data_IF_871062344544
#
_entry.id   IF_871062344544
#
_cell.length_a   1.000
_cell.length_b   1.000
_cell.length_c   1.000
_cell.angle_alpha   90.00
_cell.angle_beta   90.00
_cell.angle_gamma   90.00
#
_symmetry.space_group_name_H-M   'P 1'
#
loop_
_entity.id
_entity.type
_entity.pdbx_description
1 polymer ?
#
# COMPACT_ATOMS: atom_id res chain seq x y z
N UNK A 1 -7.61 75.71 21.91
CA UNK A 1 -7.24 74.87 20.98
C UNK A 1 -5.50 74.51 20.61
N UNK A 2 -4.80 73.97 21.16
CA UNK A 2 -3.15 73.77 21.19
C UNK A 2 -2.85 73.33 19.78
N UNK A 3 -2.02 74.46 19.17
CA UNK A 3 -1.23 73.52 18.63
C UNK A 3 -0.05 73.04 18.56
N UNK A 4 0.59 71.93 17.74
CA UNK A 4 2.12 71.33 18.30
C UNK A 4 2.14 70.89 16.92
N UNK A 5 3.28 71.47 15.91
CA UNK A 5 4.78 70.76 16.09
C UNK A 5 5.26 69.51 16.07
N UNK A 6 5.56 69.30 15.01
CA UNK A 6 7.13 69.71 14.23
C UNK A 6 7.32 68.97 13.25
N UNK A 7 7.50 69.21 12.30
CA UNK A 7 8.85 68.60 11.49
C UNK A 7 10.32 68.52 11.70
N UNK A 8 10.65 68.22 11.32
CA UNK A 8 11.79 66.66 10.04
C UNK A 8 12.92 65.92 10.31
N UNK A 9 12.94 65.52 9.96
CA UNK A 9 14.62 65.07 9.02
C UNK A 9 15.11 63.79 9.74
N UNK A 10 16.05 63.29 8.97
CA UNK A 10 17.74 62.84 8.88
C UNK A 10 17.77 61.49 9.04
N UNK A 11 17.72 60.12 8.36
CA UNK A 11 18.89 59.41 7.87
C UNK A 11 20.13 58.73 8.85
N UNK A 12 19.71 57.81 9.04
CA UNK A 12 21.22 56.67 8.72
C UNK A 12 21.39 55.25 8.35
N UNK A 13 22.40 55.08 7.81
CA UNK A 13 22.45 53.21 6.81
C UNK A 13 23.57 53.17 8.22
N UNK A 14 23.57 51.93 8.76
CA UNK A 14 24.57 50.67 8.98
C UNK A 14 24.00 49.45 10.12
N UNK A 15 25.11 48.15 9.64
CA UNK A 15 25.05 47.48 9.97
C UNK A 15 24.25 45.67 9.13
N UNK A 16 24.45 44.90 9.28
CA UNK A 16 26.12 44.04 8.84
C UNK A 16 25.44 42.39 9.46
N UNK A 17 26.37 42.05 7.91
CA UNK A 17 26.33 40.30 7.88
C UNK A 17 25.38 39.48 8.84
N UNK A 18 24.96 38.24 7.88
CA UNK A 18 25.63 37.18 7.64
C UNK A 18 24.76 36.61 7.16
N UNK A 19 25.19 35.17 6.02
CA UNK A 19 25.19 33.73 5.64
C UNK A 19 23.91 33.16 6.13
N UNK A 20 23.11 32.39 5.42
CA UNK A 20 23.34 31.06 4.78
C UNK A 20 22.64 30.73 3.99
N UNK A 21 22.84 30.10 3.15
CA UNK A 21 22.17 29.14 2.17
C UNK A 21 20.59 27.89 2.51
N UNK A 22 20.27 27.27 1.25
CA UNK A 22 19.48 26.37 1.53
C UNK A 22 17.74 26.76 1.12
N UNK A 23 16.94 26.66 0.36
CA UNK A 23 16.64 25.52 -0.26
C UNK A 23 15.73 25.80 -1.30
N UNK A 24 16.18 25.10 -2.53
CA UNK A 24 15.28 24.53 -3.35
C UNK A 24 13.59 24.14 -3.53
N UNK A 25 12.55 24.49 -4.18
CA UNK A 25 11.48 24.43 -4.99
C UNK A 25 11.58 24.41 -5.80
N UNK A 26 11.96 23.39 -6.56
CA UNK A 26 11.88 22.69 -7.57
C UNK A 26 10.87 21.58 -7.26
N UNK A 27 9.55 22.27 -7.67
CA UNK A 27 8.16 21.24 -8.14
C UNK A 27 8.52 20.47 -8.96
N UNK A 28 8.53 19.21 -8.37
CA UNK A 28 8.37 17.46 -8.99
C UNK A 28 7.39 17.39 -9.74
N UNK A 29 6.76 17.85 -10.29
CA UNK A 29 5.70 17.21 -10.90
C UNK A 29 5.67 16.33 -12.10
N UNK A 30 5.72 14.79 -11.39
CA UNK A 30 5.40 13.57 -11.95
C UNK A 30 4.18 13.48 -12.35
N UNK A 31 3.63 14.45 -13.65
CA UNK A 31 2.87 13.79 -14.42
C UNK A 31 3.53 12.47 -15.00
N UNK A 32 2.89 11.33 -14.74
CA UNK A 32 2.96 10.24 -16.08
C UNK A 32 2.19 10.42 -17.44
N UNK A 33 3.08 10.81 -18.25
CA UNK A 33 2.46 10.53 -19.68
C UNK A 33 1.61 9.13 -19.73
N UNK A 34 0.39 9.47 -19.68
CA UNK A 34 -0.59 8.05 -20.03
C UNK A 34 -0.43 8.03 -21.44
N UNK A 35 0.54 6.98 -22.21
CA UNK A 35 0.60 6.50 -23.19
C UNK A 35 -0.59 5.83 -23.59
N UNK A 36 -1.30 6.09 -24.46
CA UNK A 36 -2.88 5.30 -25.27
C UNK A 36 -2.17 4.47 -25.69
N UNK A 37 -2.40 3.04 -25.08
CA UNK A 37 -2.56 2.00 -25.15
C UNK A 37 -4.20 1.47 -26.24
N UNK A 38 -4.23 0.45 -27.34
CA UNK A 38 -5.55 0.46 -28.37
C UNK A 38 -6.21 -0.16 -27.10
N UNK A 39 -7.35 -0.04 -27.65
CA UNK A 39 -8.87 -0.43 -27.59
C UNK A 39 -8.85 -2.04 -27.26
N UNK A 40 -10.03 -2.39 -26.49
CA UNK A 40 -10.19 -4.17 -25.66
C UNK A 40 -10.71 -4.71 -27.01
N UNK A 41 -9.98 -5.47 -27.74
CA UNK A 41 -11.07 -6.38 -28.11
C UNK A 41 -9.90 -7.51 -28.09
N UNK A 42 -10.84 -8.76 -27.82
CA UNK A 42 -10.20 -10.24 -27.89
C UNK A 42 -10.19 -10.47 -26.31
N UNK A 43 -10.21 -11.24 -25.80
CA UNK A 43 -9.89 -12.21 -24.66
C UNK A 43 -8.80 -12.45 -24.34
N UNK A 44 -7.57 -11.59 -23.56
CA UNK A 44 -6.26 -11.76 -23.80
C UNK A 44 -6.17 -12.55 -23.00
N UNK A 45 -5.81 -13.71 -23.16
CA UNK A 45 -5.32 -14.74 -22.29
C UNK A 45 -4.34 -14.00 -21.32
N UNK A 46 -4.39 -14.03 -19.75
CA UNK A 46 -3.75 -13.30 -19.28
C UNK A 46 -2.30 -14.71 -18.65
N UNK A 47 -1.42 -14.49 -19.25
CA UNK A 47 -0.35 -15.21 -19.09
C UNK A 47 0.47 -14.95 -17.08
N UNK A 48 0.43 -15.28 -16.42
CA UNK A 48 0.62 -14.97 -15.21
C UNK A 48 2.14 -15.93 -14.97
N UNK A 49 3.08 -14.84 -14.37
CA UNK A 49 4.26 -15.60 -14.38
C UNK A 49 4.97 -16.55 -13.01
N UNK A 50 5.26 -17.27 -13.30
CA UNK A 50 5.31 -18.58 -12.69
C UNK A 50 6.02 -18.14 -11.56
N UNK A 51 5.37 -18.84 -9.94
CA UNK A 51 5.70 -18.93 -8.70
C UNK A 51 7.40 -18.91 -8.34
N UNK A 52 7.50 -17.69 -7.49
CA UNK A 52 9.00 -17.56 -7.42
C UNK A 52 9.52 -18.93 -6.38
N UNK A 53 9.14 -19.83 -5.94
CA UNK A 53 9.96 -21.04 -4.97
C UNK A 53 10.78 -21.11 -4.49
N UNK A 54 11.13 -20.90 -2.94
CA UNK A 54 12.37 -20.74 -2.54
C UNK A 54 12.20 -21.39 -0.71
N UNK A 55 12.67 -22.42 -0.34
CA UNK A 55 13.11 -22.87 0.72
C UNK A 55 13.08 -21.77 1.69
N UNK A 56 12.12 -22.07 2.68
CA UNK A 56 11.53 -21.56 4.22
C UNK A 56 12.05 -22.59 4.71
N UNK A 57 13.43 -22.07 5.56
CA UNK A 57 13.90 -22.63 7.16
C UNK A 57 13.58 -21.91 8.15
N UNK A 58 12.59 -22.43 8.13
CA UNK A 58 11.35 -22.56 9.11
C UNK A 58 12.06 -22.40 10.55
N UNK A 59 13.01 -21.25 11.11
CA UNK A 59 13.04 -20.86 12.25
C UNK A 59 12.48 -20.05 13.12
N UNK A 60 10.63 -20.16 12.97
CA UNK A 60 9.93 -19.30 13.15
C UNK A 60 9.84 -20.15 14.80
N UNK A 61 9.93 -20.37 15.53
CA UNK A 61 9.54 -21.00 17.00
C UNK A 61 8.15 -20.43 17.36
N UNK A 62 7.56 -21.20 17.86
CA UNK A 62 5.94 -20.93 18.39
C UNK A 62 5.96 -20.48 19.60
N UNK A 63 6.50 -19.21 19.95
CA UNK A 63 5.78 -18.86 21.47
C UNK A 63 4.33 -19.00 21.68
N UNK A 64 4.08 -19.05 22.08
CA UNK A 64 2.18 -18.83 22.99
C UNK A 64 1.93 -17.45 23.12
N UNK A 65 2.46 -16.54 23.37
CA UNK A 65 2.88 -14.84 23.57
C UNK A 65 2.67 -14.39 21.58
N UNK A 66 3.28 -15.03 20.99
CA UNK A 66 2.87 -14.52 19.42
C UNK A 66 1.65 -15.15 19.25
N UNK A 67 0.83 -15.66 19.45
CA UNK A 67 -0.51 -16.49 19.02
C UNK A 67 -1.15 -15.53 19.75
N UNK A 68 -1.05 -15.08 20.90
CA UNK A 68 -2.36 -14.30 21.70
C UNK A 68 -2.35 -12.85 21.13
N UNK A 69 -0.90 -12.70 20.55
CA UNK A 69 -0.88 -10.91 20.14
C UNK A 69 -1.43 -10.84 18.78
N UNK A 70 -1.13 -12.21 18.08
CA UNK A 70 -2.05 -12.03 16.69
C UNK A 70 -3.44 -12.15 17.12
N UNK A 71 -4.39 -12.36 17.45
CA UNK A 71 -5.24 -12.82 18.07
C UNK A 71 -6.16 -11.52 18.71
N UNK A 72 -4.99 -11.10 19.49
CA UNK A 72 -5.43 -9.98 19.72
C UNK A 72 -5.84 -8.62 19.31
N UNK A 73 -4.76 -8.65 17.95
CA UNK A 73 -4.48 -7.48 16.64
C UNK A 73 -5.71 -8.34 15.54
N UNK A 74 -5.57 -9.48 15.33
CA UNK A 74 -7.43 -9.74 14.69
C UNK A 74 -8.60 -9.35 15.25
N UNK A 75 -8.97 -9.39 16.43
CA UNK A 75 -9.89 -8.66 17.44
C UNK A 75 -10.20 -7.30 17.19
N UNK A 76 -8.77 -6.95 16.91
CA UNK A 76 -8.96 -4.68 16.63
C UNK A 76 -8.95 -4.91 15.57
N UNK A 77 -9.13 -5.41 14.70
CA UNK A 77 -9.29 -4.89 13.55
C UNK A 77 -11.10 -4.76 13.04
N UNK A 78 -11.45 -5.97 14.10
CA UNK A 78 -13.12 -5.68 14.30
C UNK A 78 -13.35 -4.09 14.79
N UNK A 79 -13.31 -3.67 15.67
CA UNK A 79 -13.05 -2.46 16.28
C UNK A 79 -13.51 -1.21 15.34
N UNK A 80 -14.54 -0.26 16.48
CA UNK A 80 -14.34 0.96 15.64
C UNK A 80 -13.26 1.71 15.57
N UNK A 81 -12.61 2.42 14.10
CA UNK A 81 -11.40 2.96 14.41
C UNK A 81 -11.49 4.35 15.12
N UNK A 82 -12.56 4.62 16.29
CA UNK A 82 -12.49 5.53 16.83
C UNK A 82 -12.27 4.69 18.42
N UNK A 83 -12.45 3.79 18.47
CA UNK A 83 -12.19 3.22 19.69
C UNK A 83 -10.56 2.76 20.27
N UNK A 84 -10.04 3.37 21.46
CA UNK A 84 -9.15 2.83 21.89
C UNK A 84 -8.11 1.51 21.85
N UNK A 85 -8.97 0.60 21.50
CA UNK A 85 -8.85 -0.96 21.55
C UNK A 85 -8.71 -0.86 19.63
N UNK A 86 -8.77 -0.63 19.05
CA UNK A 86 -8.52 -0.51 17.98
C UNK A 86 -7.08 -0.79 17.31
N UNK A 87 -7.26 -1.71 15.96
CA UNK A 87 -5.47 -1.22 15.17
C UNK A 87 -5.52 0.16 14.73
N UNK A 88 -6.46 0.99 14.88
CA UNK A 88 -5.83 2.17 14.13
C UNK A 88 -5.66 3.21 15.30
N UNK A 89 -4.72 3.84 14.86
CA UNK A 89 -4.17 5.23 15.80
C UNK A 89 -4.97 6.29 15.60
N UNK A 90 -5.17 6.73 17.03
CA UNK A 90 -6.27 7.59 16.59
C UNK A 90 -5.85 9.21 16.49
N UNK A 91 -4.55 9.41 16.91
CA UNK A 91 -4.13 11.10 16.26
C UNK A 91 -3.88 10.85 14.89
N UNK A 92 -3.46 9.67 14.50
CA UNK A 92 -3.74 9.39 12.93
C UNK A 92 -4.69 9.91 12.34
N UNK A 93 -5.59 9.10 12.45
CA UNK A 93 -6.94 9.46 11.80
C UNK A 93 -7.75 10.85 12.39
N UNK A 94 -7.12 11.54 13.30
CA UNK A 94 -7.78 13.25 13.60
C UNK A 94 -6.75 14.01 12.57
N UNK A 95 -5.50 13.74 12.59
CA UNK A 95 -4.84 14.43 11.53
C UNK A 95 -5.18 13.97 10.08
N UNK A 96 -6.06 12.83 9.59
CA UNK A 96 -6.17 12.64 8.30
C UNK A 96 -7.55 12.04 8.12
N UNK A 97 -8.46 13.53 8.64
CA UNK A 97 -10.12 12.94 7.71
C UNK A 97 -10.07 12.51 7.22
N UNK A 98 -9.27 12.43 5.95
CA UNK A 98 -9.95 11.65 4.50
C UNK A 98 -9.51 9.99 4.73
N UNK A 99 -9.08 9.50 5.42
CA UNK A 99 -8.64 8.31 5.23
C UNK A 99 -9.58 7.76 6.78
N UNK A 100 -9.92 8.83 7.46
CA UNK A 100 -11.58 7.96 8.36
C UNK A 100 -12.95 8.09 7.59
N UNK A 101 -12.49 8.97 7.44
CA UNK A 101 -13.89 9.30 6.07
C UNK A 101 -14.54 7.71 5.28
N UNK A 102 -12.89 7.69 4.52
CA UNK A 102 -12.90 6.57 4.00
C UNK A 102 -13.01 5.63 4.05
N UNK A 103 -12.74 5.14 5.72
CA UNK A 103 -13.00 3.59 6.31
C UNK A 103 -14.68 3.78 6.77
N UNK A 104 -15.17 4.98 7.02
CA UNK A 104 -16.52 5.23 7.25
C UNK A 104 -17.31 4.55 5.43
N UNK A 105 -16.97 5.37 4.81
CA UNK A 105 -17.88 4.87 3.70
C UNK A 105 -17.96 3.27 2.65
N UNK A 106 -16.33 2.99 3.34
CA UNK A 106 -16.18 1.05 3.42
C UNK A 106 -16.82 0.84 3.92
N UNK A 107 -17.14 0.89 5.63
CA UNK A 107 -17.67 -0.51 6.63
C UNK A 107 -19.38 0.22 5.76
N UNK A 108 -19.96 1.52 5.14
CA UNK A 108 -20.89 1.37 5.24
C UNK A 108 -22.01 0.89 4.03
N UNK A 109 -20.43 1.02 2.54
CA UNK A 109 -20.32 0.06 1.45
C UNK A 109 -20.85 1.37 0.39
N UNK A 110 -20.68 2.65 0.50
CA UNK A 110 -20.85 3.53 -0.21
C UNK A 110 -19.23 3.82 -0.91
N UNK A 111 -18.27 3.27 -0.42
CA UNK A 111 -16.73 2.90 -1.37
C UNK A 111 -16.97 1.61 -1.44
N UNK A 112 -16.19 1.18 -2.32
CA UNK A 112 -15.20 -0.20 -2.87
C UNK A 112 -15.60 -1.33 -2.29
N UNK A 113 -17.20 -1.18 -2.24
CA UNK A 113 -18.32 -2.04 -2.20
C UNK A 113 -17.85 -3.37 -3.20
N UNK A 114 -17.23 -3.34 -4.13
CA UNK A 114 -17.22 -4.75 -5.01
C UNK A 114 -15.89 -5.40 -4.35
N UNK A 115 -14.79 -5.14 -3.67
CA UNK A 115 -14.17 -5.70 -2.82
C UNK A 115 -14.77 -6.60 -1.56
N UNK A 116 -16.06 -6.80 -1.06
CA UNK A 116 -16.36 -7.57 0.32
C UNK A 116 -17.04 -8.80 -0.95
N UNK A 117 -17.08 -8.76 -2.39
CA UNK A 117 -17.61 -9.82 -3.22
C UNK A 117 -15.97 -10.41 -3.55
N UNK A 118 -15.18 -9.57 -2.87
CA UNK A 118 -13.96 -10.56 -3.40
C UNK A 118 -13.27 -11.65 -2.57
N UNK A 119 -13.17 -13.22 -3.20
CA UNK A 119 -12.49 -13.51 -1.77
C UNK A 119 -11.41 -14.11 -2.82
N UNK A 120 -10.23 -14.07 -1.95
CA UNK A 120 -8.64 -14.51 -2.37
C UNK A 120 -8.03 -15.73 -1.91
N UNK A 121 -9.02 -16.08 -0.55
CA UNK A 121 -8.10 -17.68 0.07
C UNK A 121 -8.06 -18.52 -0.96
N UNK A 122 -7.49 -19.28 -0.59
CA UNK A 122 -7.45 -20.99 -0.87
C UNK A 122 -7.65 -21.11 -2.78
N UNK A 123 -7.02 -19.74 -3.37
CA UNK A 123 -6.95 -19.61 -5.10
C UNK A 123 -6.18 -19.15 -5.48
N UNK A 124 -5.84 -19.60 -7.09
CA UNK A 124 -4.53 -19.63 -7.63
C UNK A 124 -4.56 -18.33 -8.28
N UNK A 125 -3.79 -17.24 -8.83
CA UNK A 125 -3.64 -16.07 -9.46
C UNK A 125 -4.61 -16.17 -10.81
N UNK A 126 -4.91 -17.31 -11.20
CA UNK A 126 -6.19 -17.40 -12.73
C UNK A 126 -7.29 -17.25 -12.07
N UNK A 127 -7.22 -18.10 -10.75
CA UNK A 127 -9.61 -18.29 -10.22
C UNK A 127 -9.31 -16.48 -10.17
N UNK A 128 -8.47 -15.63 -9.29
CA UNK A 128 -8.86 -14.46 -8.62
C UNK A 128 -9.28 -13.56 -10.03
N UNK A 129 -7.83 -13.93 -10.98
CA UNK A 129 -8.24 -13.10 -12.24
C UNK A 129 -9.66 -13.15 -12.57
N UNK A 130 -10.14 -14.10 -13.11
CA UNK A 130 -11.45 -14.59 -13.70
C UNK A 130 -12.41 -14.24 -12.87
N UNK A 131 -12.33 -14.33 -11.73
CA UNK A 131 -13.52 -13.80 -10.51
C UNK A 131 -13.59 -11.94 -10.87
N UNK A 132 -12.07 -11.40 -10.26
CA UNK A 132 -12.23 -10.20 -10.12
C UNK A 132 -12.63 -9.28 -11.99
N UNK A 133 -12.46 -9.96 -12.99
CA UNK A 133 -13.07 -9.53 -14.28
C UNK A 133 -14.79 -9.88 -14.45
N UNK A 134 -15.18 -10.92 -14.40
CA UNK A 134 -17.07 -11.55 -13.39
C UNK A 134 -17.23 -10.06 -12.59
N UNK A 135 -16.46 -9.67 -11.37
CA UNK A 135 -17.05 -8.47 -10.87
C UNK A 135 -16.90 -7.13 -11.53
N UNK A 136 -16.27 -7.09 -12.95
CA UNK A 136 -16.22 -5.40 -13.55
C UNK A 136 -15.21 -4.76 -13.29
N UNK A 137 -14.11 -5.63 -12.86
CA UNK A 137 -13.09 -5.29 -12.66
C UNK A 137 -11.82 -5.02 -13.86
N UNK A 138 -11.42 -3.74 -14.11
CA UNK A 138 -10.63 -3.30 -14.94
C UNK A 138 -9.08 -4.06 -14.52
N UNK A 139 -8.04 -4.42 -15.48
CA UNK A 139 -7.13 -4.53 -15.13
C UNK A 139 -5.83 -4.34 -15.94
N UNK A 140 -4.33 -3.86 -15.24
CA UNK A 140 -3.44 -3.30 -16.18
C UNK A 140 -2.15 -4.46 -15.49
N UNK A 141 -1.25 -4.69 -16.15
CA UNK A 141 0.44 -5.14 -15.52
C UNK A 141 1.13 -3.84 -15.60
N UNK A 142 2.08 -4.13 -14.46
CA UNK A 142 3.00 -2.93 -14.31
C UNK A 142 4.68 -3.88 -13.59
N UNK A 143 5.65 -3.19 -13.92
CA UNK A 143 6.69 -3.97 -13.88
C UNK A 143 7.16 -3.56 -12.24
N UNK A 144 7.52 -4.60 -11.57
CA UNK A 144 7.53 -4.98 -10.05
C UNK A 144 8.75 -4.24 -9.35
N UNK A 145 8.63 -2.57 -8.91
CA UNK A 145 9.61 -2.52 -8.15
C UNK A 145 11.00 -2.40 -7.39
N UNK A 146 11.96 -3.21 -7.64
CA UNK A 146 12.86 -3.42 -6.51
C UNK A 146 13.40 -1.96 -5.78
N UNK A 147 13.27 -1.14 -6.13
CA UNK A 147 13.91 0.67 -5.22
C UNK A 147 12.70 1.94 -6.27
N UNK A 148 12.33 2.39 -5.41
CA UNK A 148 11.59 3.83 -5.71
C UNK A 148 12.90 4.96 -6.21
N UNK A 149 13.83 4.63 -5.35
CA UNK A 149 14.87 5.27 -5.61
C UNK A 149 15.73 5.63 -6.40
N UNK A 150 16.31 4.39 -6.93
CA UNK A 150 17.54 3.91 -8.02
C UNK A 150 16.18 3.39 -9.51
N UNK A 151 15.30 3.59 -9.02
CA UNK A 151 14.18 3.18 -10.68
C UNK A 151 14.61 1.57 -10.97
N UNK A 152 14.83 0.63 -9.97
CA UNK A 152 15.30 -0.54 -10.61
C UNK A 152 13.72 -1.40 -10.34
N UNK A 153 13.89 -2.84 -11.04
CA UNK A 153 12.76 -3.82 -10.98
C UNK A 153 13.11 -5.26 -11.21
N UNK A 154 12.51 -6.24 -10.20
CA UNK A 154 12.75 -7.53 -9.97
C UNK A 154 13.28 -8.24 -11.33
N UNK A 155 14.08 -9.19 -11.38
CA UNK A 155 13.79 -10.29 -12.26
C UNK A 155 13.69 -11.36 -11.95
N UNK A 156 12.82 -12.11 -12.63
CA UNK A 156 12.65 -13.82 -11.97
C UNK A 156 13.77 -15.02 -11.38
N UNK A 157 14.86 -14.53 -12.24
CA UNK A 157 15.91 -15.35 -11.14
C UNK A 157 16.45 -14.44 -9.96
N UNK A 158 16.08 -13.24 -9.81
CA UNK A 158 16.05 -12.41 -8.07
C UNK A 158 16.82 -11.44 -8.18
N UNK A 159 17.62 -11.22 -9.56
CA UNK A 159 18.47 -9.83 -10.05
C UNK A 159 17.59 -8.62 -10.01
N UNK A 160 17.96 -7.91 -10.16
CA UNK A 160 17.80 -6.38 -10.39
C UNK A 160 17.87 -5.59 -12.05
N UNK A 161 17.52 -5.51 -12.83
CA UNK A 161 17.81 -4.31 -13.63
C UNK A 161 16.87 -2.74 -13.81
N UNK A 162 17.49 -2.08 -14.16
CA UNK A 162 17.10 -0.44 -14.71
C UNK A 162 15.69 -0.90 -15.99
N UNK A 163 16.18 -1.50 -17.00
CA UNK A 163 15.17 -1.79 -17.90
C UNK A 163 13.46 -2.27 -17.20
N UNK A 164 12.75 -1.22 -17.37
CA UNK A 164 11.50 -2.18 -17.29
C UNK A 164 10.72 -3.27 -18.02
N UNK A 165 11.47 -3.36 -19.46
CA UNK A 165 10.97 -3.85 -20.59
C UNK A 165 11.36 -4.80 -20.89
N UNK A 166 12.62 -5.30 -19.80
CA UNK A 166 13.42 -6.75 -20.07
C UNK A 166 12.72 -8.37 -19.90
N UNK A 167 13.08 -9.09 -21.10
CA UNK A 167 11.95 -10.29 -21.11
C UNK A 167 12.14 -10.90 -19.84
N UNK A 168 13.09 -10.81 -18.79
CA UNK A 168 12.80 -11.57 -17.16
C UNK A 168 12.27 -10.95 -16.85
N UNK A 169 11.65 -9.63 -16.62
CA UNK A 169 10.91 -8.49 -15.56
C UNK A 169 9.99 -9.08 -14.79
N UNK A 170 9.66 -9.05 -13.76
CA UNK A 170 8.54 -9.56 -12.95
C UNK A 170 7.57 -8.84 -13.02
N UNK A 171 6.54 -9.29 -13.20
CA UNK A 171 4.97 -7.81 -13.45
C UNK A 171 4.28 -8.35 -12.23
N UNK A 172 3.69 -7.27 -11.46
CA UNK A 172 2.59 -6.56 -10.65
C UNK A 172 1.10 -6.24 -11.57
N UNK A 173 0.40 -7.11 -11.40
CA UNK A 173 -1.00 -7.03 -11.79
C UNK A 173 -2.43 -6.28 -11.04
N UNK A 174 -2.73 -5.06 -11.28
CA UNK A 174 -3.27 -4.32 -10.64
C UNK A 174 -4.42 -4.07 -11.36
N UNK A 175 -5.89 -4.44 -10.55
CA UNK A 175 -6.89 -4.49 -10.65
C UNK A 175 -7.73 -3.40 -10.37
N UNK A 176 -8.32 -2.68 -11.06
CA UNK A 176 -9.66 -1.36 -10.23
C UNK A 176 -11.08 -1.54 -10.54
N UNK A 177 -11.30 -0.87 -10.33
CA UNK A 177 -12.98 -1.13 -10.19
C UNK A 177 -13.39 0.39 -9.91
N UNK A 178 -14.74 0.64 -10.17
CA UNK A 178 -15.45 1.96 -10.76
C UNK A 178 -16.07 2.94 -9.22
N UNK A 179 -15.64 1.91 -8.19
CA UNK A 179 -16.20 2.38 -6.63
C UNK A 179 -15.07 2.71 -6.33
N UNK A 180 -13.50 2.63 -6.20
CA UNK A 180 -12.79 2.78 -5.62
C UNK A 180 -11.68 1.44 -5.38
N UNK A 181 -12.44 0.51 -5.53
CA UNK A 181 -11.66 -0.58 -5.22
C UNK A 181 -10.26 -1.23 -5.95
N UNK A 182 -9.03 -1.42 -5.20
CA UNK A 182 -7.99 -2.16 -6.19
C UNK A 182 -8.12 -3.27 -5.07
N UNK A 183 -7.39 -4.18 -5.68
CA UNK A 183 -6.74 -5.43 -6.03
C UNK A 183 -5.29 -6.12 -6.57
N UNK A 184 -4.25 -6.10 -6.07
CA UNK A 184 -2.63 -6.51 -6.81
C UNK A 184 -2.79 -7.95 -6.13
N UNK A 185 -2.13 -8.26 -7.26
CA UNK A 185 -1.97 -9.80 -7.73
C UNK A 185 -0.25 -9.69 -8.15
N UNK A 186 0.54 -10.76 -6.96
CA UNK A 186 1.96 -10.95 -7.50
C UNK A 186 2.53 -12.12 -7.46
N UNK A 187 1.76 -12.74 -8.77
CA UNK A 187 1.89 -14.35 -9.19
C UNK A 187 2.92 -15.03 -9.04
N UNK A 188 4.04 -14.23 -9.40
CA UNK A 188 5.47 -14.95 -9.19
C UNK A 188 5.99 -14.43 -7.56
N UNK A 189 5.57 -13.76 -6.53
CA UNK A 189 5.52 -12.90 -5.21
C UNK A 189 6.64 -12.40 -5.87
N UNK A 190 7.79 -12.18 -4.23
CA UNK A 190 9.02 -11.11 -4.86
C UNK A 190 10.12 -12.30 -4.66
N UNK A 191 11.01 -11.97 -5.83
CA UNK A 191 12.37 -13.12 -6.12
C UNK A 191 13.38 -12.00 -5.35
N UNK A 192 13.34 -12.11 -3.66
CA UNK A 192 14.14 -11.80 -3.07
C UNK A 192 15.01 -12.61 -2.42
N UNK A 193 16.54 -13.18 -2.85
CA UNK A 193 17.87 -13.94 -3.06
C UNK A 193 18.08 -13.51 -1.30
N UNK A 194 18.14 -12.18 -0.75
CA UNK A 194 18.78 -11.82 0.25
C UNK A 194 17.79 -11.92 1.09
N UNK A 195 16.44 -11.73 1.41
CA UNK A 195 15.41 -12.74 2.66
C UNK A 195 15.28 -11.04 2.99
N UNK A 196 15.37 -9.82 2.13
CA UNK A 196 15.51 -8.82 3.20
C UNK A 196 13.83 -8.26 3.25
N UNK A 197 12.99 -8.69 1.86
CA UNK A 197 11.79 -8.46 1.98
C UNK A 197 10.81 -9.82 2.49
N UNK A 198 10.12 -9.32 3.68
CA UNK A 198 9.25 -10.34 4.51
C UNK A 198 8.42 -11.17 3.18
N UNK A 199 7.97 -10.56 2.31
CA UNK A 199 6.42 -11.43 1.27
C UNK A 199 7.26 -11.47 -0.04
N UNK A 200 8.03 -12.39 0.36
CA UNK A 200 8.60 -13.23 -1.33
C UNK A 200 7.89 -14.28 -1.63
N UNK A 201 7.02 -15.05 -1.14
CA UNK A 201 5.76 -16.21 -1.76
C UNK A 201 4.89 -15.06 -2.63
N UNK A 202 4.06 -16.19 -3.19
CA UNK A 202 2.81 -15.33 -3.88
C UNK A 202 1.86 -14.62 -3.41
N UNK A 203 1.25 -13.62 -3.83
CA UNK A 203 -0.09 -13.23 -3.09
C UNK A 203 -0.43 -11.73 -3.55
N UNK A 204 -2.05 -11.86 -3.02
CA UNK A 204 -2.33 -10.72 -3.40
C UNK A 204 -2.89 -9.81 -1.96
N UNK A 205 -3.35 -8.61 -2.67
CA UNK A 205 -3.94 -7.86 -1.63
C UNK A 205 -4.93 -7.03 -2.30
N UNK A 206 -6.05 -6.58 -1.05
CA UNK A 206 -6.93 -5.84 -1.24
C UNK A 206 -6.80 -4.04 -0.57
N UNK A 207 -7.08 -3.49 -1.37
CA UNK A 207 -7.05 -1.73 -0.80
C UNK A 207 -8.40 -0.88 -1.28
N UNK A 208 -8.45 -0.07 -1.03
CA UNK A 208 -9.21 1.23 -0.96
C UNK A 208 -8.37 2.38 -1.60
N UNK A 209 -8.72 3.00 -2.67
CA UNK A 209 -8.39 4.12 -3.22
C UNK A 209 -8.71 5.39 -2.48
N UNK A 210 -8.03 6.38 -2.35
CA UNK A 210 -8.61 8.11 -2.03
C UNK A 210 -9.18 8.73 -2.89
N UNK A 211 -8.64 8.79 -4.10
CA UNK A 211 -9.18 9.65 -5.22
C UNK A 211 -9.87 8.57 -6.07
N UNK A 212 -10.85 9.13 -6.33
CA UNK A 212 -11.70 8.27 -7.32
C UNK A 212 -12.26 9.54 -8.13
N UNK A 213 -11.74 9.69 -9.71
CA UNK A 213 -11.81 10.69 -10.46
C UNK A 213 -12.88 9.88 -11.59
N UNK A 214 -14.35 9.97 -11.41
CA UNK A 214 -14.79 9.07 -12.11
C UNK A 214 -15.22 9.11 -13.50
N UNK A 215 -14.14 10.69 -13.92
CA UNK A 215 -13.46 10.27 -15.52
C UNK A 215 -12.68 9.76 -15.89
N UNK A 216 -12.01 9.16 -15.32
CA UNK A 216 -10.90 8.09 -15.42
C UNK A 216 -11.69 6.78 -15.49
N UNK A 217 -13.00 6.57 -15.01
CA UNK A 217 -13.76 5.71 -15.29
C UNK A 217 -14.87 5.28 -16.45
N UNK A 218 -14.74 4.79 -17.71
CA UNK A 218 -15.03 4.74 -18.15
C UNK A 218 -15.96 3.42 -19.05
N UNK A 219 -16.87 2.99 -18.79
CA UNK A 219 -17.37 1.49 -19.29
C UNK A 219 -16.18 0.69 -18.63
N UNK A 220 -16.19 0.61 -17.52
CA UNK A 220 -15.50 -0.56 -17.06
C UNK A 220 -14.27 -0.41 -17.17
N UNK A 221 -13.56 0.74 -18.07
CA UNK A 221 -12.09 0.92 -18.05
C UNK A 221 -11.62 2.16 -16.90
N UNK A 222 -10.92 1.58 -15.93
CA UNK A 222 -10.86 2.60 -14.97
C UNK A 222 -9.62 2.35 -14.34
N UNK A 223 -8.78 3.58 -15.37
CA UNK A 223 -7.38 3.97 -15.05
C UNK A 223 -7.06 5.22 -13.71
N UNK A 224 -7.21 4.64 -12.53
CA UNK A 224 -6.93 5.23 -11.32
C UNK A 224 -5.66 5.31 -10.84
N UNK A 225 -5.04 6.15 -10.50
CA UNK A 225 -3.96 6.27 -9.54
C UNK A 225 -3.73 4.64 -8.80
N UNK A 226 -2.49 4.01 -9.05
CA UNK A 226 -2.76 2.54 -8.17
C UNK A 226 -1.28 2.86 -7.39
N UNK A 227 -0.59 4.18 -6.98
CA UNK A 227 0.41 4.07 -6.68
C UNK A 227 -0.04 3.95 -5.57
N UNK A 228 0.96 4.51 -4.25
CA UNK A 228 1.34 3.47 -2.80
C UNK A 228 0.82 4.66 -1.97
N UNK A 229 0.41 5.84 -2.80
CA UNK A 229 0.12 7.11 -2.30
C UNK A 229 -1.33 7.31 -2.28
N UNK A 230 -2.05 7.08 -2.63
CA UNK A 230 -3.52 7.02 -3.10
C UNK A 230 -4.25 5.80 -2.73
N UNK A 231 -3.76 5.01 -2.25
CA UNK A 231 -3.84 3.93 -1.50
C UNK A 231 -4.45 4.75 0.35
N UNK A 232 -5.94 4.22 0.52
CA UNK A 232 -5.94 4.92 2.11
C UNK A 232 -5.88 4.28 2.96
N UNK A 233 -6.26 2.70 2.66
CA UNK A 233 -5.94 1.54 3.50
C UNK A 233 -6.16 0.20 2.83
N UNK A 234 -5.45 -1.14 3.72
CA UNK A 234 -5.52 -2.10 3.06
C UNK A 234 -6.95 -3.23 3.75
N UNK A 235 -7.60 -4.09 2.88
CA UNK A 235 -8.45 -4.66 3.45
C UNK A 235 -8.32 -6.31 3.73
N UNK A 236 -8.77 -6.97 4.69
CA UNK A 236 -8.37 -8.37 5.04
C UNK A 236 -9.60 -9.29 4.23
N UNK A 237 -8.95 -10.30 4.35
CA UNK A 237 -10.53 -11.12 3.27
C UNK A 237 -11.59 -11.01 4.28
N UNK A 238 -11.57 -10.70 5.56
CA UNK A 238 -13.02 -10.85 6.41
C UNK A 238 -13.75 -9.27 6.34
N UNK A 239 -13.03 -8.44 4.99
CA UNK A 239 -13.71 -7.10 4.85
C UNK A 239 -13.62 -6.06 5.90
N UNK A 240 -11.97 -6.42 6.91
CA UNK A 240 -12.38 -5.06 7.58
C UNK A 240 -10.78 -4.07 7.22
N UNK A 241 -11.05 -3.22 7.34
CA UNK A 241 -10.06 -1.85 7.45
C UNK A 241 -8.78 -1.69 7.97
N UNK A 242 -7.56 -2.08 7.67
CA UNK A 242 -6.32 -2.26 8.03
C UNK A 242 -4.82 -0.84 7.69
N UNK A 243 -4.13 -0.57 8.57
CA UNK A 243 -3.49 0.34 8.01
C UNK A 243 -2.41 -0.41 7.09
N UNK A 244 -2.59 0.37 5.73
CA UNK A 244 -1.92 0.34 4.27
C UNK A 244 -0.36 -0.28 4.75
N UNK A 245 0.38 -0.18 6.05
CA UNK A 245 1.25 -0.41 6.36
C UNK A 245 1.72 -0.21 7.57
N UNK A 246 2.32 -1.41 8.22
CA UNK A 246 3.26 -2.27 9.20
C UNK A 246 3.75 -0.34 9.97
N UNK A 247 3.15 0.81 9.94
CA UNK A 247 3.53 1.86 10.49
C UNK A 247 2.57 2.85 10.95
N UNK A 248 3.09 3.20 12.28
CA UNK A 248 2.34 4.90 13.05
C UNK A 248 2.10 5.64 11.59
N UNK A 249 3.31 5.63 10.70
CA UNK A 249 2.55 6.92 9.81
C UNK A 249 1.76 6.73 8.61
N UNK A 250 1.36 5.65 8.80
CA UNK A 250 -0.13 4.94 7.86
C UNK A 250 -1.35 4.30 8.96
N UNK A 251 -0.89 5.20 10.05
CA UNK A 251 -1.84 4.79 11.60
C UNK A 251 -2.12 3.50 12.20
N UNK A 252 -1.15 2.97 11.99
CA UNK A 252 -1.24 1.43 12.87
C UNK A 252 -0.77 1.95 14.17
N UNK A 253 -1.37 1.52 15.69
CA UNK A 253 -1.11 1.34 16.82
C UNK A 253 -0.37 0.42 17.39
N UNK A 254 0.33 1.23 17.35
CA UNK A 254 1.43 0.05 18.53
C UNK A 254 1.64 0.37 19.88
N UNK A 255 2.55 -0.15 20.72
CA UNK A 255 2.62 -0.03 22.38
C UNK A 255 3.61 1.02 22.31
N UNK A 256 3.37 1.50 23.12
CA UNK A 256 4.65 3.45 23.65
C UNK A 256 6.20 1.94 23.87
N UNK A 257 6.64 2.91 22.65
CA UNK A 257 7.90 2.37 22.84
C UNK A 257 8.99 2.73 24.32
N UNK A 258 9.12 2.10 25.12
CA UNK A 258 9.99 2.05 25.88
C UNK A 258 11.19 2.01 25.87
N UNK A 259 11.70 1.44 24.61
CA UNK A 259 13.24 0.64 24.00
C UNK A 259 13.57 -0.70 24.21
N UNK A 260 12.49 -1.28 25.43
CA UNK A 260 12.69 -2.45 26.13
C UNK A 260 13.29 -3.70 25.01
N UNK A 261 13.90 -4.58 24.62
CA UNK A 261 13.90 -6.01 24.02
C UNK A 261 12.60 -6.51 23.79
N UNK A 262 11.26 -6.49 25.07
CA UNK A 262 10.35 -6.74 24.96
C UNK A 262 9.23 -6.51 24.20
N UNK A 263 9.70 -4.77 24.24
CA UNK A 263 8.84 -3.79 23.18
C UNK A 263 8.95 -3.94 22.36
N UNK A 264 10.20 -4.30 21.46
CA UNK A 264 10.91 -4.22 20.15
C UNK A 264 10.35 -5.49 19.22
N UNK A 265 10.18 -6.93 20.40
CA UNK A 265 9.37 -8.42 20.08
C UNK A 265 8.09 -7.60 19.71
N UNK A 266 7.69 -6.75 20.80
CA UNK A 266 5.78 -7.36 20.20
C UNK A 266 5.70 -6.21 19.25
N UNK A 267 6.65 -5.42 18.99
CA UNK A 267 6.22 -4.15 17.96
C UNK A 267 6.18 -5.15 16.56
N UNK A 268 7.34 -5.96 16.50
CA UNK A 268 7.86 -6.88 15.30
C UNK A 268 6.73 -7.62 14.85
N UNK A 269 6.31 -8.67 15.54
CA UNK A 269 5.16 -9.31 16.23
C UNK A 269 2.95 -8.17 15.57
N UNK A 270 3.43 -7.42 16.21
CA UNK A 270 1.98 -6.75 15.55
C UNK A 270 2.10 -6.38 13.99
N UNK A 271 3.60 -5.96 13.77
CA UNK A 271 3.98 -5.58 12.48
C UNK A 271 3.87 -6.28 11.38
N UNK A 272 4.23 -7.74 11.87
CA UNK A 272 3.70 -8.65 11.28
C UNK A 272 2.59 -9.55 10.90
N UNK A 273 1.77 -8.87 11.99
CA UNK A 273 0.25 -10.01 12.18
C UNK A 273 0.08 -8.38 11.00
N UNK A 274 -0.37 -7.85 11.37
CA UNK A 274 -0.97 -6.35 10.15
C UNK A 274 -0.69 -7.16 9.03
N UNK A 275 0.63 -7.23 8.67
CA UNK A 275 0.97 -7.75 7.36
C UNK A 275 0.03 -9.16 6.77
N UNK A 276 -0.01 -10.10 7.37
CA UNK A 276 -0.08 -10.96 7.22
C UNK A 276 -1.84 -10.86 7.12
N UNK A 277 -2.69 -10.06 7.46
CA UNK A 277 -3.87 -9.93 7.66
C UNK A 277 -4.21 -9.07 6.33
N UNK A 278 -3.52 -8.24 5.68
CA UNK A 278 -3.45 -7.28 4.43
C UNK A 278 -3.13 -8.15 3.29
N UNK A 279 -2.43 -9.17 3.70
CA UNK A 279 -1.66 -10.15 2.38
C UNK A 279 -2.24 -11.39 2.00
N UNK A 280 -2.83 -12.36 1.22
CA UNK A 280 -2.99 -13.62 0.98
C UNK A 280 -2.34 -14.12 0.45
N UNK A 281 -2.00 -15.30 0.62
CA UNK A 281 -0.93 -16.09 -0.05
C UNK A 281 -1.71 -16.67 -0.83
N UNK A 282 -1.42 -16.83 -2.24
CA UNK A 282 -1.85 -17.41 -3.44
C UNK A 282 -1.84 -19.03 -3.76
N UNK A 283 -2.43 -19.78 -3.84
CA UNK A 283 -2.62 -21.67 -3.71
C UNK A 283 -1.54 -21.39 -5.57
N UNK A 284 -0.24 -22.41 -5.32
CA UNK A 284 0.54 -22.25 -6.09
C UNK A 284 1.34 -23.65 -6.36
N UNK A 285 2.21 -24.18 -6.92
CA UNK A 285 2.81 -25.31 -7.06
C UNK A 285 4.07 -25.60 -6.12
N UNK A 286 4.45 -24.32 -5.64
CA UNK A 286 5.47 -24.63 -4.91
C UNK A 286 5.39 -25.38 -3.57
N UNK A 287 6.71 -26.05 -3.40
CA UNK A 287 6.76 -26.91 -2.36
C UNK A 287 6.43 -26.33 -1.22
N UNK A 288 5.47 -26.86 0.15
CA UNK A 288 5.26 -25.90 1.46
C UNK A 288 6.08 -25.83 2.21
N UNK A 289 6.33 -24.96 2.78
CA UNK A 289 7.79 -24.88 4.38
C UNK A 289 6.94 -25.90 5.15
N UNK A 290 8.25 -27.15 5.09
CA UNK A 290 8.26 -28.29 5.94
C UNK A 290 8.75 -27.48 7.32
#
# INVERSE_FOLDING_TARGET
>A
MIPSSTKPFFVLFLLSLSLSSLDSNAQSTNAYTYQKDPSPSSSLEVNFQQPFCYKINNKDENSAQKYTKVIQLYKATFKDPKDPKSVWDQNYLQKNPHIFEAIQDFKSGRRAKALKQVDLEGKTALEIHTDLLKLGFFWTKLPLRASFKKQTYWLTGGKTTKDPHHKDVVYTHFYTHADGSLVRIKAAGIPDLRGKHPRRAPHATKAVLLNIDPNLCQKNNCHYDTTYQNEAFKVTNENQPVPKAPSTKCGLKLPKNSGSSIDKQKTRVIKNAVMNLAHTNLKTGCPQPQ
#
